data_IF_727563967080
#
_entry.id   IF_727563967080
#
_cell.length_a   1.000
_cell.length_b   1.000
_cell.length_c   1.000
_cell.angle_alpha   90.00
_cell.angle_beta   90.00
_cell.angle_gamma   90.00
#
_symmetry.space_group_name_H-M   'P 1'
#
loop_
_entity.id
_entity.type
_entity.pdbx_description
1 polymer ?
#
# COMPACT_ATOMS: atom_id res chain seq x y z
N UNK A 1 23.38 -20.91 65.52
CA UNK A 1 22.58 -19.89 65.38
C UNK A 1 22.67 -19.02 64.01
N UNK A 2 22.81 -19.59 62.95
CA UNK A 2 22.51 -19.49 61.70
C UNK A 2 21.75 -19.90 60.86
N UNK A 3 20.60 -20.89 61.57
CA UNK A 3 19.28 -21.10 60.42
C UNK A 3 18.55 -20.24 59.86
N UNK A 4 17.79 -19.48 60.80
CA UNK A 4 16.72 -19.02 61.10
C UNK A 4 16.80 -17.29 60.11
N UNK A 5 17.91 -16.98 60.23
CA UNK A 5 18.34 -15.42 58.96
C UNK A 5 18.15 -16.87 57.56
N UNK A 6 19.03 -17.12 57.93
CA UNK A 6 18.49 -18.26 56.33
C UNK A 6 17.70 -18.52 55.83
N UNK A 7 16.44 -19.10 56.80
CA UNK A 7 15.28 -18.92 56.17
C UNK A 7 14.22 -17.64 55.97
N UNK A 8 14.76 -16.64 57.07
CA UNK A 8 13.99 -14.85 56.57
C UNK A 8 14.52 -14.82 55.49
N UNK A 9 15.75 -14.87 55.38
CA UNK A 9 16.53 -14.33 53.93
C UNK A 9 15.74 -15.29 52.49
N UNK A 10 15.12 -16.08 52.70
CA UNK A 10 14.78 -17.34 51.88
C UNK A 10 13.12 -16.32 51.08
N UNK A 11 12.28 -16.39 52.45
CA UNK A 11 11.12 -15.98 52.40
C UNK A 11 11.06 -14.32 51.71
N UNK A 12 12.17 -13.46 52.34
CA UNK A 12 12.11 -12.49 51.48
C UNK A 12 12.15 -11.86 50.17
N UNK A 13 13.20 -13.21 49.54
CA UNK A 13 13.54 -13.27 48.30
C UNK A 13 12.58 -14.01 47.57
N UNK A 14 11.91 -14.72 48.18
CA UNK A 14 10.33 -15.76 47.37
C UNK A 14 9.70 -14.43 47.21
N UNK A 15 9.28 -13.68 48.47
CA UNK A 15 8.17 -12.66 48.59
C UNK A 15 8.43 -11.22 47.25
N UNK A 16 9.69 -11.06 47.17
CA UNK A 16 10.14 -10.60 46.08
C UNK A 16 10.05 -10.96 44.81
N UNK A 17 10.38 -12.16 44.18
CA UNK A 17 10.29 -12.47 43.40
C UNK A 17 8.87 -13.09 42.80
N UNK A 18 7.66 -12.97 43.51
CA UNK A 18 6.47 -13.47 43.43
C UNK A 18 5.92 -11.78 43.08
N UNK A 19 6.56 -10.69 43.69
CA UNK A 19 5.65 -9.26 43.58
C UNK A 19 6.69 -9.03 42.32
N UNK A 20 7.85 -9.18 41.72
CA UNK A 20 8.18 -9.54 40.35
C UNK A 20 7.36 -9.50 39.23
N UNK A 21 7.14 -11.29 39.55
CA UNK A 21 6.35 -12.45 38.71
C UNK A 21 4.98 -11.71 38.52
N UNK A 22 4.12 -11.22 39.31
CA UNK A 22 2.94 -10.58 38.90
C UNK A 22 3.16 -8.94 38.57
N UNK A 23 4.40 -8.17 38.53
CA UNK A 23 4.31 -6.91 38.15
C UNK A 23 5.10 -7.41 36.80
N UNK A 24 5.43 -8.23 36.13
CA UNK A 24 5.73 -8.59 34.94
C UNK A 24 4.77 -9.03 34.31
N UNK A 25 3.29 -10.05 34.81
CA UNK A 25 2.42 -10.47 34.49
C UNK A 25 1.84 -9.75 34.08
N UNK A 26 1.26 -8.54 34.69
CA UNK A 26 0.41 -7.57 34.92
C UNK A 26 1.26 -6.65 33.17
N UNK A 27 2.34 -5.69 33.19
CA UNK A 27 2.89 -5.39 32.47
C UNK A 27 2.52 -5.80 31.13
N UNK A 28 2.76 -7.21 30.90
CA UNK A 28 2.33 -7.94 29.38
C UNK A 28 1.17 -7.80 29.50
N UNK A 29 0.36 -8.24 30.36
CA UNK A 29 -1.48 -8.17 30.31
C UNK A 29 -1.83 -6.87 29.66
N UNK A 30 -0.95 -5.17 29.97
CA UNK A 30 -1.81 -4.11 30.01
C UNK A 30 -0.38 -3.83 28.31
N UNK A 31 0.11 -4.38 28.04
CA UNK A 31 0.69 -4.92 26.81
C UNK A 31 0.13 -5.13 25.77
N UNK A 32 -0.41 -6.71 26.19
CA UNK A 32 -1.65 -7.35 25.33
C UNK A 32 -2.98 -6.13 24.92
N UNK A 33 -3.16 -5.87 26.01
CA UNK A 33 -4.23 -4.70 26.36
C UNK A 33 -4.42 -3.88 25.01
N UNK A 34 -2.93 -2.81 25.43
CA UNK A 34 -2.76 -1.87 24.55
C UNK A 34 -2.94 -1.97 23.09
N UNK A 35 -1.95 -3.54 22.26
CA UNK A 35 -1.98 -3.61 21.04
C UNK A 35 -3.22 -4.06 20.72
N UNK A 36 -4.33 -5.18 21.40
CA UNK A 36 -5.26 -5.21 21.19
C UNK A 36 -5.66 -4.04 20.86
N UNK A 37 -6.62 -3.08 21.58
CA UNK A 37 -7.09 -1.55 21.43
C UNK A 37 -6.30 -0.94 20.23
N UNK A 38 -4.70 -0.93 19.85
CA UNK A 38 -4.63 -0.56 19.00
C UNK A 38 -5.13 -1.49 17.70
N UNK A 39 -5.12 -2.96 17.45
CA UNK A 39 -5.70 -3.47 16.00
C UNK A 39 -6.61 -3.16 16.18
N UNK A 40 -7.59 -2.99 17.13
CA UNK A 40 -8.61 -3.08 16.97
C UNK A 40 -9.36 -1.58 16.39
N UNK A 41 -8.76 -0.30 16.60
CA UNK A 41 -8.94 0.81 16.14
C UNK A 41 -8.59 0.98 14.68
N UNK A 42 -7.30 0.29 14.07
CA UNK A 42 -6.83 0.50 12.96
C UNK A 42 -7.78 -0.83 11.66
N UNK A 43 -8.05 -1.99 12.49
CA UNK A 43 -9.19 -2.94 11.81
C UNK A 43 -10.35 -1.75 11.81
N UNK A 44 -11.28 -0.95 12.57
CA UNK A 44 -11.80 -0.08 12.21
C UNK A 44 -11.96 1.15 11.36
N UNK A 45 -10.91 1.36 11.09
CA UNK A 45 -9.94 2.44 9.94
C UNK A 45 -10.22 1.64 8.75
N UNK A 46 -9.66 0.54 8.68
CA UNK A 46 -9.97 -0.09 7.39
C UNK A 46 -10.94 -0.97 6.89
N UNK A 47 -11.57 -1.24 7.77
CA UNK A 47 -13.42 -1.34 7.35
C UNK A 47 -13.94 -0.05 7.04
N UNK A 48 -13.73 1.02 7.46
CA UNK A 48 -14.21 2.41 6.98
C UNK A 48 -13.65 2.45 5.33
N UNK A 49 -12.34 2.69 5.45
CA UNK A 49 -12.03 3.00 3.84
C UNK A 49 -12.24 1.88 3.43
N UNK A 50 -12.45 0.30 3.19
CA UNK A 50 -12.83 -0.62 2.29
C UNK A 50 -14.41 0.11 2.14
N UNK A 51 -15.27 0.19 3.16
CA UNK A 51 -16.85 0.87 2.51
C UNK A 51 -16.91 1.74 1.59
N UNK A 52 -15.85 2.88 1.95
CA UNK A 52 -15.81 4.30 1.03
C UNK A 52 -15.32 3.65 -0.50
N UNK A 53 -14.46 2.78 -0.15
CA UNK A 53 -13.98 2.15 -1.93
C UNK A 53 -15.40 1.46 -2.25
N UNK A 54 -16.07 0.99 -1.33
CA UNK A 54 -16.65 -0.47 -1.89
C UNK A 54 -17.72 0.62 -2.90
N UNK A 55 -18.36 1.63 -2.23
CA UNK A 55 -19.09 2.64 -2.48
C UNK A 55 -19.02 3.41 -3.43
N UNK A 56 -17.71 4.00 -3.82
CA UNK A 56 -17.37 4.54 -5.16
C UNK A 56 -17.17 3.29 -6.34
N UNK A 57 -16.92 2.35 -5.75
CA UNK A 57 -16.92 1.26 -6.75
C UNK A 57 -18.24 1.54 -7.75
N UNK A 58 -19.27 0.62 -6.47
CA UNK A 58 -20.54 0.31 -6.58
C UNK A 58 -21.36 1.65 -7.61
N UNK A 59 -21.06 3.13 -6.90
CA UNK A 59 -21.17 4.09 -7.62
C UNK A 59 -20.77 4.26 -9.11
N UNK A 60 -19.61 4.08 -9.76
CA UNK A 60 -19.27 3.90 -10.88
C UNK A 60 -19.84 3.22 -11.82
N UNK A 61 -20.44 1.85 -10.93
CA UNK A 61 -21.09 0.98 -11.61
C UNK A 61 -22.58 0.90 -11.87
N UNK A 62 -23.48 1.57 -11.33
CA UNK A 62 -24.59 2.14 -11.19
C UNK A 62 -24.56 3.32 -12.12
N UNK A 63 -23.37 4.22 -12.71
CA UNK A 63 -23.64 5.22 -13.24
C UNK A 63 -23.38 4.79 -14.87
N UNK A 64 -22.33 3.69 -14.42
CA UNK A 64 -22.07 3.06 -16.08
C UNK A 64 -23.03 2.75 -16.67
N UNK A 65 -24.10 2.07 -15.96
CA UNK A 65 -25.63 1.74 -16.06
C UNK A 65 -26.33 2.02 -16.66
N UNK A 66 -27.00 3.37 -16.12
CA UNK A 66 -27.47 3.88 -16.33
C UNK A 66 -26.75 5.08 -17.76
N UNK A 67 -26.09 5.06 -17.71
CA UNK A 67 -25.70 5.67 -19.18
C UNK A 67 -25.97 4.55 -20.13
N UNK A 68 -25.68 3.60 -19.89
CA UNK A 68 -26.09 2.46 -20.81
C UNK A 68 -27.81 2.12 -21.35
N UNK A 69 -28.50 1.90 -20.38
CA UNK A 69 -29.80 2.51 -20.61
C UNK A 69 -30.13 3.78 -21.49
N UNK A 70 -29.74 4.74 -21.15
CA UNK A 70 -29.79 5.97 -22.17
C UNK A 70 -29.56 5.83 -23.43
N UNK A 71 -28.24 5.16 -23.78
CA UNK A 71 -27.72 4.66 -24.84
C UNK A 71 -28.93 3.32 -25.66
N UNK A 72 -29.70 3.03 -24.96
CA UNK A 72 -30.59 1.67 -25.36
C UNK A 72 -31.78 2.74 -25.70
N UNK A 73 -32.06 3.65 -24.87
CA UNK A 73 -33.59 4.76 -25.00
C UNK A 73 -33.38 5.41 -26.26
N UNK A 74 -31.96 6.07 -26.29
CA UNK A 74 -31.90 6.78 -27.42
C UNK A 74 -31.85 5.68 -29.03
N UNK A 75 -31.44 4.91 -29.03
CA UNK A 75 -31.67 4.18 -30.09
C UNK A 75 -33.15 3.74 -30.24
N UNK A 76 -33.70 3.16 -29.51
CA UNK A 76 -35.27 2.75 -29.42
C UNK A 76 -35.99 4.01 -29.75
N UNK A 77 -35.89 5.35 -30.02
CA UNK A 77 -36.35 6.43 -30.52
C UNK A 77 -35.48 6.92 -31.59
N UNK A 78 -34.79 6.52 -32.43
CA UNK A 78 -33.93 6.89 -33.36
C UNK A 78 -33.64 8.09 -33.38
N UNK A 79 -32.50 8.50 -31.73
CA UNK A 79 -32.12 9.62 -32.38
C UNK A 79 -30.83 9.92 -32.88
N UNK A 80 -31.00 11.19 -33.90
CA UNK A 80 -30.07 11.29 -34.79
C UNK A 80 -28.57 11.25 -34.33
N UNK A 81 -27.70 10.73 -35.36
CA UNK A 81 -26.52 10.36 -35.19
C UNK A 81 -25.66 11.10 -34.65
N UNK A 82 -25.94 12.63 -34.74
CA UNK A 82 -25.19 13.58 -34.04
C UNK A 82 -25.00 14.04 -32.98
N UNK A 83 -26.49 13.60 -31.62
CA UNK A 83 -27.19 13.43 -30.60
C UNK A 83 -25.75 12.21 -29.77
N UNK A 84 -26.24 10.65 -31.04
CA UNK A 84 -25.88 9.70 -30.28
C UNK A 84 -24.43 9.98 -30.36
N UNK A 85 -23.30 10.70 -31.27
CA UNK A 85 -21.81 10.88 -31.28
C UNK A 85 -21.65 11.54 -29.80
N UNK A 86 -22.26 12.44 -29.68
CA UNK A 86 -21.98 13.63 -28.46
C UNK A 86 -22.34 12.46 -27.28
N UNK A 87 -22.80 11.41 -26.80
CA UNK A 87 -23.46 10.87 -25.70
C UNK A 87 -22.39 9.49 -25.64
N UNK A 88 -22.03 9.15 -27.04
CA UNK A 88 -21.25 8.30 -26.81
C UNK A 88 -19.43 8.64 -26.83
N UNK A 89 -19.42 9.75 -26.85
CA UNK A 89 -17.94 10.55 -26.71
C UNK A 89 -17.88 11.13 -25.45
N UNK A 90 -18.93 10.99 -24.56
CA UNK A 90 -19.18 11.56 -22.98
C UNK A 90 -18.61 10.13 -22.31
N UNK A 91 -19.57 9.25 -22.81
CA UNK A 91 -19.45 7.69 -22.46
C UNK A 91 -17.65 7.26 -22.72
N UNK A 92 -17.13 7.31 -23.62
CA UNK A 92 -16.15 7.09 -23.94
C UNK A 92 -14.92 7.96 -23.04
N UNK A 93 -14.97 8.92 -22.77
CA UNK A 93 -14.32 9.78 -21.69
C UNK A 93 -14.17 9.08 -20.50
N UNK A 94 -15.70 8.79 -19.72
CA UNK A 94 -15.96 8.35 -18.85
C UNK A 94 -15.13 7.18 -18.50
N UNK A 95 -15.72 6.10 -19.05
CA UNK A 95 -15.00 4.75 -19.41
C UNK A 95 -14.32 3.94 -20.17
N UNK A 96 -14.01 4.64 -21.14
CA UNK A 96 -12.93 3.83 -21.89
C UNK A 96 -11.66 3.81 -21.40
N UNK A 97 -10.94 2.28 -21.68
CA UNK A 97 -9.55 2.44 -21.11
C UNK A 97 -8.57 3.78 -21.52
N UNK A 98 -8.57 4.27 -22.95
CA UNK A 98 -7.98 5.47 -23.06
C UNK A 98 -9.14 6.85 -22.93
N UNK A 99 -9.61 7.21 -22.19
CA UNK A 99 -10.78 8.05 -22.10
C UNK A 99 -9.99 9.38 -21.01
N UNK A 100 -9.88 10.10 -20.96
CA UNK A 100 -9.37 11.73 -20.02
C UNK A 100 -9.56 10.90 -18.81
N UNK A 101 -10.52 11.05 -18.21
CA UNK A 101 -10.83 10.24 -16.97
C UNK A 101 -9.92 9.79 -16.38
N UNK A 102 -9.63 8.39 -16.82
CA UNK A 102 -9.04 7.20 -16.60
C UNK A 102 -7.33 7.66 -17.03
N UNK A 103 -6.82 8.32 -17.91
CA UNK A 103 -5.52 8.62 -17.57
C UNK A 103 -4.97 9.78 -16.80
N UNK A 104 -5.98 10.69 -16.73
CA UNK A 104 -5.90 11.35 -15.02
C UNK A 104 -6.00 10.60 -13.75
N UNK A 105 -6.52 10.06 -13.44
CA UNK A 105 -6.54 8.83 -12.39
C UNK A 105 -5.18 8.37 -12.24
N UNK A 106 -4.83 7.50 -13.39
CA UNK A 106 -3.11 7.43 -13.27
C UNK A 106 -2.40 7.61 -13.51
N UNK A 107 -2.41 9.50 -14.32
CA UNK A 107 -1.40 10.39 -14.07
C UNK A 107 -1.40 10.55 -12.15
N UNK A 108 -2.33 11.48 -11.76
CA UNK A 108 -2.27 11.30 -10.42
C UNK A 108 -1.86 10.02 -9.38
N UNK A 109 -2.40 8.71 -9.71
CA UNK A 109 -1.09 7.70 -8.97
C UNK A 109 0.04 7.58 -9.01
N UNK A 110 0.39 8.31 -10.17
CA UNK A 110 2.19 8.00 -10.92
C UNK A 110 2.71 9.52 -9.86
N UNK A 111 2.32 10.40 -10.16
CA UNK A 111 2.65 11.74 -9.36
C UNK A 111 2.32 11.71 -7.90
N UNK A 112 1.73 10.89 -7.11
CA UNK A 112 2.06 10.31 -5.89
C UNK A 112 2.82 9.15 -5.69
N UNK A 113 2.92 8.32 -6.06
CA UNK A 113 4.77 7.66 -6.03
C UNK A 113 5.66 8.18 -6.39
N UNK A 114 5.56 9.14 -7.42
CA UNK A 114 6.91 10.23 -7.04
C UNK A 114 6.78 10.81 -6.36
N UNK A 115 6.31 11.47 -5.47
CA UNK A 115 5.79 12.43 -4.95
C UNK A 115 6.73 11.60 -3.27
N UNK A 116 6.21 10.26 -2.91
CA UNK A 116 6.55 9.37 -2.04
C UNK A 116 8.27 9.23 -2.10
N UNK A 117 8.47 8.80 -3.43
CA UNK A 117 9.88 8.02 -3.76
C UNK A 117 10.80 9.79 -3.62
N UNK A 118 10.20 10.80 -3.61
CA UNK A 118 11.47 11.95 -3.49
C UNK A 118 11.48 12.14 -2.16
N UNK A 119 12.64 12.55 -1.57
CA UNK A 119 13.28 12.67 -0.38
C UNK A 119 12.82 14.11 0.41
N UNK A 120 12.57 14.15 1.78
CA UNK A 120 12.28 14.98 2.29
C UNK A 120 13.04 15.92 2.81
N UNK A 121 12.88 17.45 2.95
CA UNK A 121 14.28 18.35 2.66
C UNK A 121 15.42 18.06 3.76
N UNK A 122 14.80 17.41 5.19
CA UNK A 122 16.11 16.62 5.63
C UNK A 122 16.59 15.90 4.93
N UNK A 123 16.30 14.93 4.57
CA UNK A 123 16.21 13.67 3.57
C UNK A 123 17.34 14.36 2.91
N UNK A 124 17.15 15.14 2.13
CA UNK A 124 18.11 15.72 1.15
C UNK A 124 19.33 16.20 1.31
N UNK A 125 18.86 17.09 2.58
CA UNK A 125 20.29 18.03 2.54
C UNK A 125 20.91 16.58 3.11
N UNK A 126 20.66 15.37 4.05
CA UNK A 126 21.40 14.80 4.69
C UNK A 126 22.39 14.29 3.49
N UNK A 127 21.39 13.39 2.76
CA UNK A 127 22.13 12.82 1.65
C UNK A 127 23.10 13.69 0.28
N UNK A 128 22.52 14.87 0.43
CA UNK A 128 23.49 15.48 -0.18
C UNK A 128 24.84 16.16 0.84
N UNK A 129 24.85 16.43 1.87
CA UNK A 129 25.73 16.85 2.56
C UNK A 129 26.58 15.51 3.02
N UNK A 130 26.38 14.38 3.07
CA UNK A 130 27.30 12.78 2.80
C UNK A 130 27.69 12.67 1.74
N UNK A 131 27.34 13.04 0.66
CA UNK A 131 27.87 12.94 -0.63
C UNK A 131 29.44 13.93 -0.86
N UNK A 132 29.40 14.81 -0.18
CA UNK A 132 30.49 15.72 -0.52
C UNK A 132 31.79 15.19 0.26
N UNK A 133 32.42 15.78 -0.50
CA UNK A 133 34.18 15.03 -0.53
C UNK A 133 34.84 15.33 1.02
N UNK A 134 36.11 15.12 0.84
CA UNK A 134 37.03 15.21 2.14
C UNK A 134 37.41 16.76 1.55
N UNK A 135 37.46 17.97 1.11
CA UNK A 135 37.32 19.43 0.34
C UNK A 135 36.63 19.81 1.15
N UNK A 136 34.78 19.67 0.96
CA UNK A 136 34.18 20.39 1.46
C UNK A 136 34.21 20.10 3.42
N UNK A 137 34.36 18.81 3.66
CA UNK A 137 34.45 18.92 5.17
C UNK A 137 35.72 19.51 6.12
N UNK A 138 37.04 20.13 5.05
CA UNK A 138 38.63 20.52 5.35
C UNK A 138 38.22 22.34 5.47
N UNK A 139 37.04 23.10 4.42
CA UNK A 139 36.72 24.23 4.71
C UNK A 139 36.37 24.60 5.89
N UNK A 140 36.83 25.21 6.80
CA UNK A 140 36.99 26.21 8.17
C UNK A 140 36.39 27.53 7.72
N UNK A 141 36.07 28.05 6.16
CA UNK A 141 35.62 29.34 6.37
C UNK A 141 34.33 29.46 7.04
N UNK A 142 34.31 30.59 7.97
CA UNK A 142 32.67 30.65 9.04
C UNK A 142 31.91 30.95 8.37
N UNK A 143 31.91 30.98 6.81
CA UNK A 143 30.59 31.05 6.03
C UNK A 143 30.41 29.74 5.07
N UNK A 144 31.72 28.75 5.25
CA UNK A 144 31.16 27.27 4.79
C UNK A 144 30.17 26.56 5.43
N UNK A 145 29.16 25.79 4.61
CA UNK A 145 28.21 24.88 5.26
C UNK A 145 28.42 23.63 6.29
N UNK A 146 29.47 23.19 5.58
CA UNK A 146 30.86 22.03 6.58
C UNK A 146 30.62 22.61 8.09
N UNK A 147 31.21 23.67 8.32
CA UNK A 147 31.83 24.54 9.45
C UNK A 147 30.01 25.17 10.04
N UNK A 148 29.19 25.32 9.29
CA UNK A 148 28.29 25.34 10.29
C UNK A 148 27.20 24.46 10.80
N UNK A 149 27.21 23.69 9.91
CA UNK A 149 26.61 22.41 10.08
C UNK A 149 27.69 21.37 11.27
N UNK A 150 28.92 21.39 11.17
CA UNK A 150 29.69 21.23 12.34
C UNK A 150 29.67 21.44 13.78
N UNK A 151 29.55 22.90 13.68
CA UNK A 151 29.35 24.05 14.82
C UNK A 151 27.92 23.74 15.41
N UNK A 152 26.92 24.24 15.08
CA UNK A 152 25.67 23.88 15.22
C UNK A 152 25.15 22.75 15.49
N UNK A 153 25.55 21.50 15.19
CA UNK A 153 25.33 20.11 15.81
C UNK A 153 26.41 19.08 16.58
N UNK A 154 27.19 20.01 17.24
CA UNK A 154 28.30 19.97 17.82
C UNK A 154 28.73 18.63 17.46
N UNK A 155 29.19 18.43 16.22
CA UNK A 155 29.69 16.91 15.78
C UNK A 155 31.46 16.75 16.26
N UNK A 156 32.00 15.43 16.62
CA UNK A 156 33.30 15.80 16.89
C UNK A 156 33.99 15.16 16.14
N UNK A 157 35.03 15.43 16.24
CA UNK A 157 36.20 14.73 14.62
C UNK A 157 36.04 13.32 14.47
N UNK A 158 36.11 12.49 15.64
CA UNK A 158 35.29 10.92 15.74
C UNK A 158 34.19 10.98 14.72
N UNK A 159 32.84 11.41 15.14
CA UNK A 159 32.06 11.60 14.51
C UNK A 159 32.04 11.84 12.81
N UNK A 160 32.52 12.56 12.78
CA UNK A 160 33.13 13.63 11.20
C UNK A 160 33.97 11.84 10.50
N UNK A 161 34.53 11.82 11.22
CA UNK A 161 35.57 10.50 10.20
C UNK A 161 34.12 9.48 9.94
N UNK A 162 33.96 8.90 11.15
CA UNK A 162 32.41 7.69 11.19
C UNK A 162 31.35 8.48 9.92
N UNK A 163 30.98 9.74 9.61
CA UNK A 163 30.24 10.12 8.53
C UNK A 163 30.71 9.43 7.17
N UNK A 164 31.96 10.52 6.94
CA UNK A 164 32.87 10.21 6.22
C UNK A 164 33.25 8.41 5.96
N UNK A 165 33.21 7.52 6.60
CA UNK A 165 33.47 6.38 5.85
C UNK A 165 31.75 5.46 5.72
N UNK A 166 31.05 5.88 5.57
CA UNK A 166 29.54 5.96 5.23
C UNK A 166 29.44 5.97 3.58
N UNK A 167 30.35 7.22 3.33
CA UNK A 167 30.03 7.95 2.32
C UNK A 167 29.50 6.84 0.77
N UNK A 168 30.40 5.56 0.58
CA UNK A 168 30.15 4.71 -0.51
C UNK A 168 28.65 4.28 -0.57
N UNK A 169 28.45 3.92 0.71
CA UNK A 169 26.72 3.23 0.79
C UNK A 169 25.68 4.52 0.70
N UNK A 170 26.18 6.09 0.78
CA UNK A 170 25.25 6.84 0.57
C UNK A 170 25.20 6.99 -0.69
N UNK A 171 25.78 7.15 -1.65
CA UNK A 171 26.37 7.16 -3.18
C UNK A 171 25.32 5.99 -3.93
N UNK A 172 25.44 4.56 -3.07
CA UNK A 172 24.82 3.22 -3.68
C UNK A 172 23.44 3.64 -3.58
N UNK A 173 22.94 4.39 -2.23
CA UNK A 173 21.37 4.44 -1.66
C UNK A 173 20.75 5.70 -2.80
N UNK A 174 21.84 6.82 -3.33
CA UNK A 174 21.36 8.13 -4.32
C UNK A 174 21.22 7.42 -5.54
N UNK A 175 21.71 6.39 -5.76
CA UNK A 175 21.68 5.89 -7.41
C UNK A 175 20.75 4.71 -7.54
N UNK A 176 20.42 3.98 -6.17
CA UNK A 176 18.59 3.34 -6.31
C UNK A 176 18.24 3.89 -6.25
N UNK A 177 17.74 5.43 -5.69
CA UNK A 177 16.75 6.33 -5.69
C UNK A 177 16.68 6.90 -7.22
N UNK A 178 17.45 7.20 -7.83
CA UNK A 178 18.09 7.92 -9.03
C UNK A 178 17.40 6.62 -10.15
N UNK A 179 17.60 5.66 -9.74
CA UNK A 179 17.26 4.41 -10.61
C UNK A 179 15.36 4.41 -10.32
N UNK A 180 14.80 3.95 -9.64
CA UNK A 180 13.72 4.22 -8.87
C UNK A 180 12.85 5.33 -9.74
N UNK A 181 13.40 6.29 -9.59
CA UNK A 181 12.80 7.67 -10.46
C UNK A 181 12.56 7.50 -11.98
N UNK A 182 14.23 6.70 -12.40
CA UNK A 182 14.09 6.88 -13.43
C UNK A 182 13.10 5.05 -14.10
N UNK A 183 13.16 4.18 -13.70
CA UNK A 183 11.98 3.47 -13.98
C UNK A 183 10.69 3.95 -13.75
N UNK A 184 10.00 4.60 -12.83
CA UNK A 184 8.62 5.41 -12.89
C UNK A 184 8.72 5.94 -14.08
N UNK A 185 9.48 7.04 -14.24
CA UNK A 185 9.49 8.02 -15.48
C UNK A 185 9.36 7.09 -16.87
N UNK A 186 10.23 6.14 -17.03
CA UNK A 186 10.02 5.25 -18.07
C UNK A 186 8.28 4.43 -18.35
N UNK A 187 7.85 4.66 -17.27
CA UNK A 187 6.76 4.03 -16.99
C UNK A 187 5.65 5.38 -17.09
N UNK A 188 6.08 6.08 -16.62
CA UNK A 188 4.97 7.04 -17.65
C UNK A 188 4.99 7.38 -18.91
N UNK A 189 6.21 7.65 -19.23
CA UNK A 189 6.47 7.64 -20.80
C UNK A 189 5.70 6.23 -21.92
N UNK A 190 5.77 5.54 -20.82
CA UNK A 190 5.24 3.99 -21.77
C UNK A 190 3.39 4.27 -21.77
N UNK A 191 2.87 4.36 -20.37
CA UNK A 191 1.33 4.68 -20.33
C UNK A 191 0.72 5.64 -21.23
N UNK A 192 1.95 6.78 -21.25
CA UNK A 192 1.14 8.11 -21.90
C UNK A 192 1.22 7.75 -23.37
N UNK A 193 2.06 6.82 -23.81
CA UNK A 193 2.78 6.41 -25.26
C UNK A 193 1.29 5.41 -25.76
N UNK A 194 0.89 4.55 -24.84
CA UNK A 194 -0.08 3.90 -24.72
C UNK A 194 -1.67 4.21 -25.00
N UNK A 195 -1.72 5.31 -24.21
CA UNK A 195 -3.00 6.26 -24.53
C UNK A 195 -3.54 6.78 -26.05
N UNK A 196 -2.04 7.45 -26.30
CA UNK A 196 -1.86 8.39 -27.76
C UNK A 196 -1.91 6.87 -28.47
N UNK A 197 -1.78 5.82 -28.77
CA UNK A 197 -1.35 5.09 -29.92
C UNK A 197 -3.08 4.04 -29.72
N UNK A 198 -3.55 3.79 -28.45
CA UNK A 198 -5.23 3.29 -28.41
C UNK A 198 -6.30 4.15 -28.77
N UNK A 199 -6.03 5.81 -28.61
CA UNK A 199 -6.48 7.20 -29.53
C UNK A 199 -6.68 7.18 -30.99
N UNK A 200 -5.43 7.10 -31.03
CA UNK A 200 -5.56 6.68 -32.91
C UNK A 200 -5.99 5.19 -33.24
N UNK A 201 -5.71 4.33 -32.84
CA UNK A 201 -5.91 3.01 -33.33
C UNK A 201 -7.52 3.04 -33.22
N UNK A 202 -8.04 3.00 -32.06
CA UNK A 202 -9.29 3.02 -31.53
C UNK A 202 -10.48 4.25 -32.41
N UNK A 203 -9.76 5.27 -32.62
CA UNK A 203 -10.36 6.66 -33.57
C UNK A 203 -10.97 5.99 -35.03
N UNK A 204 -9.56 5.74 -35.34
CA UNK A 204 -9.31 4.97 -36.65
C UNK A 204 -10.21 3.52 -37.07
N UNK A 205 -11.13 2.40 -36.10
CA UNK A 205 -11.53 1.76 -36.07
C UNK A 205 -12.97 2.08 -35.99
N UNK A 206 -13.45 3.11 -35.03
CA UNK A 206 -14.59 3.61 -34.89
C UNK A 206 -14.86 4.32 -35.97
N UNK A 207 -14.18 5.29 -36.76
CA UNK A 207 -14.27 5.83 -37.96
C UNK A 207 -15.19 5.23 -38.99
N UNK A 208 -14.82 3.91 -38.85
CA UNK A 208 -15.75 3.26 -40.02
C UNK A 208 -16.98 3.12 -39.26
N UNK A 209 -17.61 3.28 -38.38
CA UNK A 209 -18.86 2.89 -38.14
C UNK A 209 -19.48 4.00 -37.69
N UNK A 210 -20.83 4.06 -37.88
CA UNK A 210 -21.92 5.20 -37.27
C UNK A 210 -21.71 4.97 -35.78
N UNK A 211 -22.28 6.20 -35.19
CA UNK A 211 -22.39 6.85 -33.90
C UNK A 211 -23.05 5.62 -33.70
N UNK A 212 -24.59 5.08 -34.28
CA UNK A 212 -25.43 4.02 -33.75
C UNK A 212 -25.20 2.90 -33.75
N UNK A 213 -23.85 2.30 -34.89
CA UNK A 213 -23.19 0.93 -34.50
C UNK A 213 -22.34 0.93 -33.51
N UNK A 214 -21.99 1.90 -33.11
CA UNK A 214 -20.84 2.20 -32.38
C UNK A 214 -21.59 1.85 -30.79
N UNK A 215 -22.54 2.60 -30.68
CA UNK A 215 -23.18 2.17 -29.39
C UNK A 215 -24.09 0.93 -29.49
N UNK A 216 -24.79 0.51 -30.27
CA UNK A 216 -25.01 -1.10 -30.73
C UNK A 216 -24.12 -1.98 -30.46
N UNK A 217 -22.72 -1.84 -30.76
CA UNK A 217 -21.79 -2.33 -30.46
C UNK A 217 -21.33 -2.43 -28.75
N UNK A 218 -21.22 -1.63 -28.31
CA UNK A 218 -21.10 -0.85 -26.56
C UNK A 218 -22.08 -2.21 -26.25
N UNK A 219 -23.15 -1.83 -26.50
CA UNK A 219 -24.43 -2.63 -25.64
C UNK A 219 -24.06 -3.99 -25.85
N UNK A 220 -23.96 -4.21 -27.19
CA UNK A 220 -23.74 -5.98 -27.48
C UNK A 220 -22.90 -6.67 -26.75
N UNK A 221 -21.78 -6.05 -26.63
CA UNK A 221 -20.76 -6.45 -25.65
C UNK A 221 -21.03 -6.70 -24.21
N UNK A 222 -21.76 -5.43 -23.74
CA UNK A 222 -22.24 -6.23 -22.07
C UNK A 222 -23.26 -6.80 -21.93
N UNK A 223 -23.91 -6.91 -23.04
CA UNK A 223 -25.39 -8.08 -23.11
C UNK A 223 -25.08 -9.70 -23.07
N UNK A 224 -23.65 -9.62 -23.99
CA UNK A 224 -23.43 -10.56 -24.36
C UNK A 224 -21.94 -11.31 -23.70
N UNK A 225 -21.71 -10.60 -22.79
CA UNK A 225 -20.17 -10.86 -22.19
C UNK A 225 -19.87 -11.80 -21.63
N UNK A 226 -21.21 -13.17 -21.31
CA UNK A 226 -21.09 -14.65 -20.55
C UNK A 226 -20.65 -15.06 -22.34
N UNK A 227 -20.66 -14.90 -23.39
CA UNK A 227 -20.67 -15.71 -24.70
C UNK A 227 -19.07 -15.40 -25.25
N UNK A 228 -18.76 -13.42 -24.61
CA UNK A 228 -17.52 -13.32 -25.30
C UNK A 228 -16.16 -13.95 -23.78
N UNK A 229 -16.72 -14.43 -22.68
CA UNK A 229 -16.22 -15.03 -21.94
C UNK A 229 -15.65 -16.75 -22.05
N UNK A 230 -16.57 -17.08 -22.72
CA UNK A 230 -16.24 -18.60 -23.46
C UNK A 230 -15.71 -18.68 -24.68
N UNK A 231 -15.76 -17.57 -25.62
CA UNK A 231 -15.19 -17.98 -26.71
C UNK A 231 -13.73 -17.05 -27.07
N UNK A 232 -13.26 -15.92 -26.09
CA UNK A 232 -12.36 -15.15 -26.23
C UNK A 232 -11.42 -15.28 -25.04
N UNK A 233 -10.37 -16.15 -25.28
CA UNK A 233 -9.63 -16.36 -24.27
C UNK A 233 -8.82 -15.19 -23.88
N UNK A 234 -8.87 -15.17 -22.39
CA UNK A 234 -8.55 -14.05 -21.15
C UNK A 234 -9.32 -12.75 -21.59
N UNK A 235 -10.69 -12.85 -21.87
CA UNK A 235 -11.96 -12.00 -21.92
C UNK A 235 -12.23 -11.74 -20.40
N UNK A 236 -12.77 -12.85 -20.27
CA UNK A 236 -13.26 -13.19 -18.29
C UNK A 236 -12.19 -12.92 -17.47
N UNK A 237 -10.45 -12.84 -17.47
CA UNK A 237 -10.01 -12.53 -16.99
C UNK A 237 -9.45 -10.64 -16.51
N UNK A 238 -9.09 -10.36 -15.47
CA UNK A 238 -8.38 -8.96 -15.44
C UNK A 238 -7.77 -8.52 -15.91
N UNK A 239 -6.60 -9.86 -16.82
CA UNK A 239 -5.40 -9.39 -17.59
C UNK A 239 -6.18 -9.95 -18.56
N UNK A 240 -6.49 -9.97 -19.72
CA UNK A 240 -6.56 -10.00 -20.77
C UNK A 240 -4.98 -10.04 -21.90
N UNK A 241 -4.74 -11.50 -22.27
CA UNK A 241 -3.63 -11.86 -22.28
C UNK A 241 -1.95 -11.46 -21.82
N UNK A 242 -2.18 -10.84 -20.81
CA UNK A 242 -0.87 -10.56 -20.21
C UNK A 242 -1.04 -12.01 -19.28
N UNK A 243 0.01 -12.94 -19.34
CA UNK A 243 1.05 -13.46 -18.55
C UNK A 243 1.96 -12.34 -17.69
N UNK A 244 1.13 -11.78 -17.01
CA UNK A 244 2.49 -11.41 -15.67
C UNK A 244 3.30 -12.77 -15.46
N UNK A 245 4.74 -12.65 -16.33
CA UNK A 245 5.78 -13.91 -15.70
C UNK A 245 5.99 -13.02 -14.05
N UNK A 246 5.21 -14.10 -13.45
CA UNK A 246 5.45 -13.66 -11.87
C UNK A 246 7.14 -14.60 -12.22
N UNK A 247 8.02 -13.50 -12.26
CA UNK A 247 9.41 -13.74 -11.36
C UNK A 247 9.25 -14.86 -9.85
N UNK A 248 9.89 -16.28 -10.82
CA UNK A 248 9.37 -17.22 -9.50
C UNK A 248 10.03 -17.42 -8.82
N UNK A 249 10.10 -16.20 -7.81
CA UNK A 249 10.70 -16.32 -6.40
C UNK A 249 10.20 -17.39 -5.66
N UNK A 250 10.48 -18.71 -5.44
CA UNK A 250 9.85 -19.78 -5.21
C UNK A 250 10.86 -19.26 -3.64
N UNK A 251 10.23 -18.47 -2.77
CA UNK A 251 9.71 -18.54 -1.38
C UNK A 251 9.09 -18.58 -0.52
N UNK A 252 9.01 -20.65 -0.50
CA UNK A 252 7.89 -21.14 0.09
C UNK A 252 7.18 -20.39 1.16
N UNK A 253 5.35 -20.04 1.45
CA UNK A 253 5.49 -19.67 2.50
C UNK A 253 5.73 -20.97 3.93
N UNK A 254 6.61 -20.22 4.46
CA UNK A 254 6.76 -20.97 5.99
C UNK A 254 5.59 -21.04 6.41
N UNK A 255 5.26 -22.02 7.19
CA UNK A 255 3.79 -21.96 7.65
C UNK A 255 3.72 -20.92 9.01
N UNK A 256 2.78 -20.29 9.26
CA UNK A 256 2.62 -19.70 10.41
C UNK A 256 3.17 -20.75 11.84
N UNK A 257 3.70 -19.68 12.63
CA UNK A 257 4.43 -21.22 14.13
C UNK A 257 3.39 -21.30 14.75
N UNK A 258 3.38 -23.06 14.68
CA UNK A 258 2.05 -23.47 15.33
C UNK A 258 2.18 -23.02 16.88
N UNK A 259 1.01 -22.82 17.54
CA UNK A 259 1.13 -22.30 19.03
C UNK A 259 1.49 -23.47 19.92
N UNK A 260 1.89 -23.29 20.77
CA UNK A 260 2.66 -23.73 21.61
C UNK A 260 1.39 -25.35 22.15
N UNK A 261 1.70 -26.52 22.06
CA UNK A 261 0.38 -27.36 22.47
C UNK A 261 -0.23 -27.11 24.06
N UNK A 262 -1.80 -26.83 24.14
CA UNK A 262 -2.12 -26.20 25.51
C UNK A 262 -2.18 -27.25 26.12
N UNK A 263 -1.52 -26.83 27.77
CA UNK A 263 -1.28 -27.68 28.98
C UNK A 263 -2.54 -28.76 29.60
N UNK A 264 -2.29 -29.65 29.81
CA UNK A 264 -3.56 -30.68 30.32
C UNK A 264 -4.24 -30.16 31.33
N UNK A 265 -5.64 -30.11 31.36
CA UNK A 265 -6.49 -29.79 32.32
C UNK A 265 -6.44 -30.59 33.33
N UNK A 266 -6.15 -30.11 34.46
CA UNK A 266 -5.84 -30.57 35.73
C UNK A 266 -7.19 -30.77 36.33
N UNK A 267 -7.98 -31.40 36.28
CA UNK A 267 -9.19 -31.62 37.65
C UNK A 267 -9.83 -30.80 38.37
N UNK A 268 -11.39 -30.48 37.72
CA UNK A 268 -12.34 -30.29 38.86
C UNK A 268 -12.40 -31.66 39.69
N UNK A 269 -11.92 -31.98 40.27
CA UNK A 269 -12.42 -33.35 41.38
C UNK A 269 -12.69 -32.93 42.64
N UNK A 270 -13.68 -32.35 43.60
CA UNK A 270 -13.52 -32.83 45.00
C UNK A 270 -13.79 -32.14 45.77
N UNK A 271 -15.34 -31.16 45.91
CA UNK A 271 -15.16 -30.67 47.30
C UNK A 271 -16.99 -30.53 47.71
N UNK A 272 -17.45 -31.77 47.69
CA UNK A 272 -18.63 -31.66 48.25
C UNK A 272 -18.60 -32.77 49.80
N UNK A 273 -18.78 -32.36 50.85
CA UNK A 273 -19.10 -32.77 52.29
C UNK A 273 -18.38 -31.59 53.11
N UNK A 274 -19.11 -30.94 53.89
CA UNK A 274 -19.28 -30.62 55.46
C UNK A 274 -19.65 -29.48 55.75
N UNK A 275 -21.13 -29.96 56.68
CA UNK A 275 -22.13 -28.45 56.82
C UNK A 275 -23.37 -28.86 57.37
N UNK A 276 -22.75 -29.97 58.29
CA UNK A 276 -24.70 -29.95 59.36
C UNK A 276 -23.68 -30.48 60.95
N UNK A 277 -24.45 -29.72 61.79
CA UNK A 277 -24.33 -30.26 63.26
C UNK A 277 -23.39 -29.49 63.91
N UNK A 278 -23.63 -29.02 64.71
CA UNK A 278 -23.37 -27.59 65.79
C UNK A 278 -23.73 -26.73 65.72
#
# INVERSE_FOLDING_TARGET
WGGQDKKKRRLQKNRESARECRRRQRAHAEELASRVSALQAENRRLQSHLQTVQQRVQGMERQKLSMEQEMEVMLQKDASEEEMAGYLEHFKECYADYGDQRRKEVNFHLQQLEALLLPTQTTKMSLWTLEQDDTFFRDTGKTSLSAILLETLGISIEQKSKIQARRERIRHLVDHLKESLGLLGRLKENVEGRYARFEEHMGSLQSVLTPTQRVQLVLWVTKNEALLASSIPGFARDTFGMELTAASTTTSPSAPPSLPPSLPDMGREGSERAGREG
#
